data_IF_746793151794
#
_entry.id   IF_746793151794
#
_cell.length_a   1.000
_cell.length_b   1.000
_cell.length_c   1.000
_cell.angle_alpha   90.00
_cell.angle_beta   90.00
_cell.angle_gamma   90.00
#
_symmetry.space_group_name_H-M   'P 1'
#
loop_
_entity.id
_entity.type
_entity.pdbx_description
1 polymer ?
#
# COMPACT_ATOMS: atom_id res chain seq x y z
N UNK A 1 -56.20 -25.74 -50.33
CA UNK A 1 -54.41 -25.38 -50.72
C UNK A 1 -54.02 -25.50 -49.55
N UNK A 2 -53.48 -26.65 -48.91
CA UNK A 2 -51.90 -27.77 -49.93
C UNK A 2 -51.19 -26.45 -50.49
N UNK A 3 -49.96 -26.18 -49.91
CA UNK A 3 -48.84 -27.08 -49.98
C UNK A 3 -48.09 -26.24 -48.47
N UNK A 4 -47.12 -27.43 -47.88
CA UNK A 4 -45.85 -27.73 -47.29
C UNK A 4 -44.75 -27.50 -48.13
N UNK A 5 -43.52 -26.94 -47.82
CA UNK A 5 -42.04 -27.32 -47.38
C UNK A 5 -41.38 -26.27 -46.74
N UNK A 6 -40.27 -26.54 -45.74
CA UNK A 6 -39.43 -27.41 -45.74
C UNK A 6 -38.00 -26.55 -45.50
N UNK A 7 -37.46 -26.51 -44.74
CA UNK A 7 -35.88 -25.82 -44.48
C UNK A 7 -34.95 -26.67 -44.84
N UNK A 8 -33.86 -26.01 -45.01
CA UNK A 8 -32.57 -26.70 -44.43
C UNK A 8 -31.78 -24.88 -44.21
N UNK A 9 -30.97 -25.03 -43.38
CA UNK A 9 -29.64 -25.54 -42.69
C UNK A 9 -28.41 -24.49 -43.13
N UNK A 10 -27.43 -25.10 -41.51
CA UNK A 10 -26.60 -23.88 -41.15
C UNK A 10 -25.65 -23.98 -42.08
N UNK A 11 -24.16 -22.89 -42.46
CA UNK A 11 -23.09 -23.01 -42.54
C UNK A 11 -22.39 -21.94 -41.41
N UNK A 12 -21.78 -21.72 -41.06
CA UNK A 12 -20.50 -22.75 -40.73
C UNK A 12 -19.26 -21.57 -41.18
N UNK A 13 -18.57 -21.20 -39.81
CA UNK A 13 -16.80 -20.34 -39.85
C UNK A 13 -16.26 -21.15 -40.90
N UNK A 14 -14.98 -20.22 -41.32
CA UNK A 14 -14.06 -20.59 -41.83
C UNK A 14 -12.99 -19.97 -40.93
N UNK A 15 -12.21 -20.03 -39.88
CA UNK A 15 -10.86 -20.13 -39.18
C UNK A 15 -10.03 -20.45 -40.34
N UNK A 16 -8.71 -19.45 -40.82
CA UNK A 16 -7.46 -20.03 -41.20
C UNK A 16 -6.81 -18.78 -40.66
N UNK A 17 -5.83 -19.83 -39.81
CA UNK A 17 -4.82 -18.82 -39.77
C UNK A 17 -3.55 -18.78 -40.55
N UNK A 18 -2.36 -17.60 -40.77
CA UNK A 18 -1.11 -18.13 -41.08
C UNK A 18 -0.79 -16.55 -40.18
N UNK A 19 0.66 -16.83 -39.96
CA UNK A 19 1.79 -16.01 -39.31
C UNK A 19 2.73 -15.91 -40.30
N UNK A 20 3.14 -14.12 -39.59
CA UNK A 20 4.37 -13.36 -40.00
C UNK A 20 5.17 -12.61 -39.16
N UNK A 21 6.20 -13.68 -37.96
CA UNK A 21 6.89 -13.12 -37.36
C UNK A 21 7.75 -12.27 -38.50
N UNK A 22 8.71 -10.98 -37.75
CA UNK A 22 9.31 -10.59 -36.89
C UNK A 22 9.57 -9.14 -37.63
N UNK A 23 9.62 -7.69 -36.86
CA UNK A 23 10.58 -6.92 -36.64
C UNK A 23 10.94 -6.52 -35.21
N UNK A 24 11.92 -7.17 -34.37
CA UNK A 24 12.19 -6.68 -32.95
C UNK A 24 12.25 -5.39 -32.85
N UNK A 25 11.55 -4.30 -32.71
CA UNK A 25 12.10 -3.15 -32.30
C UNK A 25 11.88 -3.20 -30.59
N UNK A 26 12.61 -3.65 -29.80
CA UNK A 26 13.06 -4.11 -28.69
C UNK A 26 12.72 -2.84 -27.56
N UNK A 27 11.58 -2.98 -27.09
CA UNK A 27 10.82 -1.45 -26.24
C UNK A 27 12.18 -1.77 -25.14
N UNK A 28 12.89 -1.09 -25.34
CA UNK A 28 13.94 -0.37 -24.15
C UNK A 28 13.17 -0.27 -22.81
N UNK A 29 12.86 -1.48 -21.96
CA UNK A 29 12.17 -1.00 -20.36
C UNK A 29 13.15 -0.14 -19.75
N UNK A 30 12.68 1.26 -19.51
CA UNK A 30 13.20 2.19 -18.81
C UNK A 30 13.10 1.62 -17.60
N UNK A 31 14.26 1.69 -16.89
CA UNK A 31 14.73 1.43 -15.49
C UNK A 31 14.15 2.40 -14.49
N UNK A 32 12.59 1.84 -14.08
CA UNK A 32 11.80 2.61 -12.80
C UNK A 32 13.09 2.72 -11.55
N UNK A 33 13.65 3.89 -11.63
CA UNK A 33 14.49 4.17 -10.73
C UNK A 33 13.12 4.27 -9.36
N UNK A 34 13.34 4.05 -7.58
CA UNK A 34 12.93 3.44 -7.07
C UNK A 34 12.56 5.15 -6.72
N UNK A 35 11.26 5.62 -6.88
CA UNK A 35 10.86 7.03 -6.08
C UNK A 35 10.19 6.46 -4.41
N UNK A 36 10.41 7.67 -3.76
CA UNK A 36 10.08 7.87 -2.36
C UNK A 36 7.98 7.87 -2.54
N UNK A 37 7.78 7.31 -1.15
CA UNK A 37 6.08 7.10 -1.47
C UNK A 37 5.75 8.87 -1.13
N UNK A 38 4.79 9.11 -1.13
CA UNK A 38 3.66 10.68 -1.48
C UNK A 38 3.50 10.11 0.00
N UNK A 39 3.89 11.37 0.48
CA UNK A 39 3.78 11.99 2.43
C UNK A 39 4.78 11.23 2.94
N UNK A 40 5.78 10.53 2.31
CA UNK A 40 7.06 10.04 3.51
C UNK A 40 8.28 10.96 3.00
N UNK A 41 9.09 11.34 3.79
CA UNK A 41 10.25 12.38 3.63
C UNK A 41 11.38 11.47 4.47
N UNK A 42 12.50 11.80 4.19
CA UNK A 42 13.53 11.48 4.63
C UNK A 42 13.86 12.65 5.17
N UNK A 43 14.93 12.49 6.30
CA UNK A 43 15.66 13.72 7.25
C UNK A 43 17.68 13.21 6.76
N UNK A 44 17.36 14.31 6.08
CA UNK A 44 18.56 15.04 5.60
C UNK A 44 19.87 14.86 6.40
N UNK A 45 20.55 15.05 6.03
CA UNK A 45 21.98 15.63 6.77
C UNK A 45 21.99 16.68 7.80
N UNK A 46 21.83 17.74 6.39
CA UNK A 46 21.97 19.47 6.61
C UNK A 46 20.70 19.44 7.51
N UNK A 47 19.18 18.80 7.30
CA UNK A 47 18.27 19.08 8.34
C UNK A 47 18.75 18.53 9.84
N UNK A 48 19.53 17.40 10.08
CA UNK A 48 19.98 16.48 11.08
C UNK A 48 20.06 17.38 12.71
N UNK A 49 20.62 18.37 12.19
CA UNK A 49 21.23 19.78 13.45
C UNK A 49 19.62 20.23 14.04
N UNK A 50 18.67 20.22 13.29
CA UNK A 50 17.22 20.84 14.03
C UNK A 50 16.91 19.86 14.65
N UNK A 51 16.90 18.66 14.01
CA UNK A 51 16.32 17.44 14.82
C UNK A 51 16.85 16.97 15.98
N UNK A 52 18.14 16.87 16.23
CA UNK A 52 19.07 16.71 17.03
C UNK A 52 18.94 17.76 18.31
N UNK A 53 19.07 18.92 18.08
CA UNK A 53 18.59 20.19 19.25
C UNK A 53 17.24 19.96 19.78
N UNK A 54 16.62 19.22 18.94
CA UNK A 54 14.72 18.99 19.84
C UNK A 54 15.12 17.70 20.70
N UNK A 55 15.83 16.25 19.97
CA UNK A 55 15.70 15.33 20.27
C UNK A 55 16.51 15.80 21.98
N UNK A 56 17.54 16.52 22.45
CA UNK A 56 18.57 16.78 23.13
C UNK A 56 17.74 17.54 24.41
N UNK A 57 16.87 18.60 23.74
CA UNK A 57 16.43 19.29 24.35
C UNK A 57 14.88 18.72 25.24
N UNK A 58 14.60 17.68 24.37
CA UNK A 58 13.64 16.85 25.24
C UNK A 58 13.88 16.18 26.62
N UNK A 59 15.13 15.27 25.77
CA UNK A 59 16.16 14.30 26.72
C UNK A 59 16.56 15.14 28.05
N UNK A 60 16.56 15.84 27.98
CA UNK A 60 16.94 16.86 28.69
C UNK A 60 16.03 17.02 30.04
N UNK A 61 14.81 17.40 29.40
CA UNK A 61 13.39 17.75 30.17
C UNK A 61 12.80 16.72 31.02
N UNK A 62 12.62 15.22 30.15
CA UNK A 62 12.44 13.96 30.95
C UNK A 62 13.54 13.79 31.74
N UNK A 63 14.79 13.75 32.00
CA UNK A 63 15.71 13.24 32.49
C UNK A 63 15.32 14.49 34.56
N UNK A 64 15.29 15.63 34.61
CA UNK A 64 15.12 16.17 35.45
C UNK A 64 13.63 15.82 35.86
N UNK A 65 12.74 15.93 34.96
CA UNK A 65 11.66 15.31 35.71
C UNK A 65 11.33 13.85 36.05
N UNK A 66 12.63 12.69 35.83
CA UNK A 66 12.73 11.78 36.69
C UNK A 66 11.70 10.46 35.37
N UNK A 67 11.61 11.16 34.29
CA UNK A 67 10.61 10.44 33.47
C UNK A 67 11.49 9.48 32.66
N UNK A 68 11.22 7.91 32.56
CA UNK A 68 11.84 6.75 31.60
C UNK A 68 11.90 6.70 30.20
N UNK A 69 12.63 6.67 29.77
CA UNK A 69 12.21 6.36 28.01
C UNK A 69 11.46 5.10 27.90
N UNK A 70 10.76 4.59 27.25
CA UNK A 70 9.96 3.08 26.65
C UNK A 70 10.05 3.62 25.22
N UNK A 71 10.33 2.28 24.45
CA UNK A 71 10.63 2.48 23.18
C UNK A 71 9.67 0.76 22.42
N UNK A 72 8.09 1.52 21.97
CA UNK A 72 7.63 0.54 21.85
C UNK A 72 7.16 0.13 20.26
N UNK A 73 6.57 -0.95 19.98
CA UNK A 73 6.62 -1.49 18.95
C UNK A 73 5.97 -0.98 17.71
N UNK A 74 6.19 -0.80 16.17
CA UNK A 74 5.58 0.52 15.59
C UNK A 74 4.43 -0.43 14.93
N UNK A 75 4.09 -1.71 14.62
CA UNK A 75 3.51 -2.72 14.14
C UNK A 75 2.91 -3.43 15.72
N UNK A 76 1.26 -3.21 15.53
CA UNK A 76 0.34 -3.45 16.96
C UNK A 76 -1.01 -3.94 16.23
N UNK A 77 -1.59 -4.76 17.06
CA UNK A 77 -2.66 -5.76 16.67
C UNK A 77 -4.05 -4.26 16.39
N UNK A 78 -4.66 -4.69 14.94
CA UNK A 78 -5.68 -3.50 14.60
C UNK A 78 -6.35 -3.23 15.63
N UNK A 79 -7.01 -4.22 16.32
CA UNK A 79 -7.90 -4.43 17.32
C UNK A 79 -7.30 -3.15 18.70
N UNK A 80 -6.24 -3.26 18.89
CA UNK A 80 -5.37 -2.28 20.10
C UNK A 80 -6.30 -0.63 20.16
N UNK A 81 -6.21 -0.22 18.40
CA UNK A 81 -6.07 1.27 17.89
C UNK A 81 -7.97 1.24 18.01
N UNK A 82 -8.91 0.21 17.28
CA UNK A 82 -10.33 0.36 17.14
C UNK A 82 -10.70 0.40 18.67
N UNK A 83 -10.47 -0.13 19.87
CA UNK A 83 -10.94 -0.45 20.98
C UNK A 83 -10.78 1.13 21.68
N UNK A 84 -9.28 1.24 21.84
CA UNK A 84 -8.94 2.77 22.49
C UNK A 84 -9.67 3.82 21.73
N UNK A 85 -9.82 4.35 20.53
CA UNK A 85 -9.83 5.58 19.38
C UNK A 85 -12.03 5.67 19.33
N UNK A 86 -12.30 4.35 19.30
CA UNK A 86 -13.63 4.15 19.16
C UNK A 86 -13.84 4.09 17.23
N UNK A 87 -14.37 3.28 16.76
CA UNK A 87 -15.33 2.83 15.58
C UNK A 87 -15.57 3.66 14.65
N UNK A 88 -16.25 4.72 15.36
CA UNK A 88 -16.36 5.87 14.10
C UNK A 88 -15.58 7.05 14.30
N UNK A 89 -14.49 6.47 14.19
CA UNK A 89 -13.62 8.07 14.45
C UNK A 89 -12.89 7.82 13.05
N UNK A 90 -12.46 9.14 12.30
CA UNK A 90 -11.83 9.12 10.76
C UNK A 90 -10.73 8.79 10.99
N UNK A 91 -9.76 8.44 11.81
CA UNK A 91 -8.41 7.86 12.19
C UNK A 91 -8.73 6.13 12.09
N UNK A 92 -9.38 5.48 12.32
CA UNK A 92 -9.64 4.70 12.41
C UNK A 92 -10.36 4.12 11.20
N UNK A 93 -11.00 4.96 10.02
CA UNK A 93 -11.79 4.48 8.77
C UNK A 93 -10.77 4.63 7.62
N UNK A 94 -10.02 6.02 7.26
CA UNK A 94 -9.46 6.78 6.62
C UNK A 94 -7.57 6.87 6.85
N UNK A 95 -7.01 6.64 8.06
CA UNK A 95 -5.49 6.87 8.40
C UNK A 95 -4.95 6.08 8.78
N UNK A 96 -5.25 5.25 9.09
CA UNK A 96 -4.87 3.60 9.46
C UNK A 96 -4.39 2.88 8.32
N UNK A 97 -2.86 2.67 8.61
CA UNK A 97 -2.28 1.67 7.35
C UNK A 97 -2.44 0.54 8.40
N UNK A 98 -3.40 -0.41 7.41
CA UNK A 98 -3.58 -1.82 8.29
C UNK A 98 -3.27 -2.82 7.07
N UNK A 99 -2.75 -4.24 7.02
CA UNK A 99 -3.02 -5.31 6.44
C UNK A 99 -2.68 -6.08 7.56
N UNK A 100 -3.16 -7.23 6.37
CA UNK A 100 -3.27 -8.93 6.70
C UNK A 100 -1.80 -9.63 6.85
N UNK A 101 -1.20 -10.21 7.99
CA UNK A 101 0.02 -10.51 8.12
C UNK A 101 -0.22 -12.08 7.54
N UNK A 102 1.34 -12.68 7.40
CA UNK A 102 1.77 -14.14 7.44
C UNK A 102 1.04 -14.94 7.94
N UNK A 103 0.29 -14.51 9.25
CA UNK A 103 -0.81 -15.47 10.33
C UNK A 103 -2.03 -15.10 10.40
N UNK A 104 -2.12 -14.76 8.82
CA UNK A 104 -4.25 -13.95 9.02
C UNK A 104 -4.16 -13.22 9.59
N UNK A 105 -3.47 -13.02 10.79
CA UNK A 105 -3.59 -11.64 11.56
C UNK A 105 -4.08 -10.05 10.89
N UNK A 106 -4.87 -9.29 11.36
CA UNK A 106 -5.00 -8.11 11.19
C UNK A 106 -3.86 -6.81 11.89
N UNK A 107 -3.09 -6.79 11.78
CA UNK A 107 -2.61 -5.72 11.86
C UNK A 107 -1.77 -4.14 11.55
N UNK A 108 -1.69 -2.81 12.14
CA UNK A 108 -1.67 -1.73 12.07
C UNK A 108 -0.48 -1.07 12.40
N UNK A 109 -0.08 -0.35 11.60
CA UNK A 109 1.01 0.67 11.81
C UNK A 109 0.56 1.74 12.77
N UNK A 110 0.95 2.33 14.50
CA UNK A 110 0.96 3.10 14.99
C UNK A 110 -0.17 4.36 14.38
N UNK A 111 -1.33 4.48 14.26
CA UNK A 111 -1.48 5.50 14.08
C UNK A 111 -0.86 7.60 14.06
N UNK A 112 -0.45 7.16 15.71
CA UNK A 112 -0.32 7.92 16.52
C UNK A 112 1.00 9.11 16.30
N UNK A 113 1.92 8.44 15.80
CA UNK A 113 3.45 8.59 15.04
C UNK A 113 3.42 9.56 14.45
#
# INVERSE_FOLDING_TARGET
>A
MSVKMKKPEKAAKPQAQESVKKEDQGAVKQKKTPSLLRGFRDVLPDEQKYWEFLREKATQLRRDYGFGRIDLPILEPTDLFVRAVGKQTDIVEKEMFSFVDMGEDRVTLRPEA
#
